data_IF_290187852406
#
_entry.id   IF_290187852406
#
_cell.length_a   1.000
_cell.length_b   1.000
_cell.length_c   1.000
_cell.angle_alpha   90.00
_cell.angle_beta   90.00
_cell.angle_gamma   90.00
#
_symmetry.space_group_name_H-M   'P 1'
#
loop_
_entity.id
_entity.type
_entity.pdbx_description
1 polymer ?
#
# COMPACT_ATOMS: atom_id res chain seq x y z
N UNK A 1 -18.97 29.00 -0.59
CA UNK A 1 -19.03 28.95 0.88
C UNK A 1 -18.40 29.80 1.84
N UNK A 2 -19.41 30.03 2.64
CA UNK A 2 -18.94 30.84 3.79
C UNK A 2 -17.79 30.44 4.50
N UNK A 3 -16.96 30.59 5.35
CA UNK A 3 -15.82 30.02 6.63
C UNK A 3 -16.62 29.18 7.14
N UNK A 4 -16.37 28.43 7.64
CA UNK A 4 -16.50 27.79 9.01
C UNK A 4 -16.18 28.89 10.10
N UNK A 5 -17.27 29.16 11.25
CA UNK A 5 -16.94 29.79 11.96
C UNK A 5 -15.47 29.53 13.38
N UNK A 6 -15.35 30.03 13.90
CA UNK A 6 -14.11 29.68 14.71
C UNK A 6 -14.09 28.59 16.20
N UNK A 7 -15.99 29.50 16.43
CA UNK A 7 -16.43 28.80 17.29
C UNK A 7 -17.38 28.05 17.19
N UNK A 8 -17.84 27.39 15.81
CA UNK A 8 -18.29 25.75 15.69
C UNK A 8 -16.38 25.18 15.45
N UNK A 9 -15.73 25.37 15.38
CA UNK A 9 -14.53 24.41 15.14
C UNK A 9 -13.79 24.23 16.71
N UNK A 10 -14.05 25.12 17.62
CA UNK A 10 -13.50 25.16 19.48
C UNK A 10 -15.22 24.13 19.80
N UNK A 11 -16.28 24.10 19.62
CA UNK A 11 -17.27 23.30 19.89
C UNK A 11 -17.01 22.23 19.63
N UNK A 12 -16.16 21.54 18.47
CA UNK A 12 -16.10 20.08 17.82
C UNK A 12 -14.94 19.60 17.74
N UNK A 13 -13.71 20.26 18.60
CA UNK A 13 -12.64 20.12 18.83
C UNK A 13 -12.72 19.14 20.02
N UNK A 14 -13.18 17.86 19.80
CA UNK A 14 -13.10 16.71 20.76
C UNK A 14 -12.51 15.67 20.11
N UNK A 15 -12.45 14.54 20.49
CA UNK A 15 -12.25 13.49 20.39
C UNK A 15 -13.35 12.92 19.54
N UNK A 16 -13.20 12.39 18.51
CA UNK A 16 -14.06 11.52 17.77
C UNK A 16 -13.82 10.13 17.17
N UNK A 17 -14.84 9.14 16.43
CA UNK A 17 -14.24 8.14 16.10
C UNK A 17 -13.63 8.60 14.76
N UNK A 18 -12.62 7.52 14.39
CA UNK A 18 -11.84 7.30 13.44
C UNK A 18 -12.66 6.40 12.00
N UNK A 19 -13.65 7.45 11.02
CA UNK A 19 -14.22 6.63 10.18
C UNK A 19 -12.96 6.32 9.01
N UNK A 20 -12.17 5.43 9.60
CA UNK A 20 -11.66 4.60 8.28
C UNK A 20 -12.39 3.89 7.00
N UNK A 21 -13.54 3.12 7.85
CA UNK A 21 -14.45 2.23 7.19
C UNK A 21 -15.83 2.00 8.02
N UNK A 22 -16.97 1.68 7.41
CA UNK A 22 -18.21 1.28 8.28
C UNK A 22 -18.75 0.07 8.27
N UNK A 23 -19.29 -0.99 9.07
CA UNK A 23 -18.83 -0.49 10.66
C UNK A 23 -16.99 -0.41 10.65
N UNK A 24 -16.38 0.22 11.58
CA UNK A 24 -15.01 0.66 12.06
C UNK A 24 -14.38 -0.50 12.44
N UNK A 25 -13.11 -0.69 12.48
CA UNK A 25 -12.70 -2.01 12.80
C UNK A 25 -12.79 -2.24 14.25
N UNK A 26 -13.22 -1.42 15.44
CA UNK A 26 -13.27 -1.99 17.10
C UNK A 26 -14.81 -2.76 16.63
N UNK A 27 -15.34 -3.31 15.82
CA UNK A 27 -16.11 -4.23 15.80
C UNK A 27 -15.66 -5.57 14.82
N UNK A 28 -14.71 -5.59 14.45
CA UNK A 28 -14.27 -6.78 14.20
C UNK A 28 -13.60 -7.96 15.05
N UNK A 29 -14.54 -8.92 14.96
CA UNK A 29 -14.86 -9.69 16.28
C UNK A 29 -14.21 -11.38 15.91
N UNK A 30 -14.08 -12.24 16.76
CA UNK A 30 -14.12 -13.81 16.27
C UNK A 30 -14.82 -14.37 16.55
N UNK A 31 -15.59 -14.02 16.12
CA UNK A 31 -17.30 -14.68 15.23
C UNK A 31 -17.47 -14.56 13.64
N UNK A 32 -16.53 -13.90 13.16
CA UNK A 32 -16.13 -14.12 11.76
C UNK A 32 -15.06 -15.13 11.73
N UNK A 33 -15.54 -16.29 11.13
CA UNK A 33 -14.80 -17.14 10.84
C UNK A 33 -13.86 -17.64 9.54
N UNK A 34 -13.36 -18.81 9.46
CA UNK A 34 -12.50 -19.11 8.23
C UNK A 34 -14.04 -19.38 7.00
N UNK A 35 -14.91 -20.04 7.87
CA UNK A 35 -16.31 -20.46 6.60
C UNK A 35 -16.75 -19.35 6.22
N UNK A 36 -16.87 -18.13 7.04
CA UNK A 36 -17.52 -16.91 6.15
C UNK A 36 -17.01 -16.23 5.52
N UNK A 37 -15.10 -16.17 5.74
CA UNK A 37 -14.11 -15.84 4.78
C UNK A 37 -14.31 -17.07 2.88
N UNK A 38 -14.40 -18.17 3.27
CA UNK A 38 -14.42 -18.91 2.11
C UNK A 38 -15.47 -18.27 1.42
N UNK A 39 -17.11 -18.46 2.30
CA UNK A 39 -18.35 -17.87 1.70
C UNK A 39 -18.26 -16.48 0.81
N UNK A 40 -17.60 -15.52 1.51
CA UNK A 40 -17.24 -14.05 1.09
C UNK A 40 -16.50 -14.07 -0.23
N UNK A 41 -15.77 -15.33 -0.32
CA UNK A 41 -14.82 -15.02 -1.39
C UNK A 41 -15.54 -15.66 -2.73
N UNK A 42 -16.41 -16.87 -2.36
CA UNK A 42 -17.11 -17.59 -3.24
C UNK A 42 -18.61 -16.70 -3.76
N UNK A 43 -18.81 -15.74 -3.13
CA UNK A 43 -19.88 -14.67 -2.95
C UNK A 43 -19.13 -13.74 -4.32
N UNK A 44 -18.04 -13.53 -4.02
CA UNK A 44 -17.31 -12.52 -4.90
C UNK A 44 -17.22 -12.97 -5.84
N UNK A 45 -16.74 -14.49 -6.24
CA UNK A 45 -16.27 -14.71 -7.82
C UNK A 45 -17.63 -15.49 -8.48
N UNK A 46 -18.71 -15.28 -8.10
CA UNK A 46 -20.35 -15.56 -8.55
C UNK A 46 -20.54 -14.20 -9.06
N UNK A 47 -20.34 -12.91 -8.43
CA UNK A 47 -20.36 -11.73 -8.51
C UNK A 47 -19.56 -10.83 -9.66
N UNK A 48 -18.47 -11.76 -10.14
CA UNK A 48 -17.36 -11.16 -11.24
C UNK A 48 -17.92 -10.31 -12.29
N UNK A 49 -18.57 -10.60 -12.98
CA UNK A 49 -19.21 -9.88 -14.31
C UNK A 49 -19.29 -8.74 -14.48
N UNK A 50 -19.94 -8.11 -13.34
CA UNK A 50 -19.73 -6.84 -12.81
C UNK A 50 -19.07 -6.39 -12.30
N UNK A 51 -18.53 -6.35 -11.34
CA UNK A 51 -17.86 -6.04 -10.40
C UNK A 51 -16.45 -6.00 -10.08
N UNK A 52 -15.54 -4.49 -9.75
CA UNK A 52 -14.41 -4.46 -10.17
C UNK A 52 -13.81 -4.99 -8.86
N UNK A 53 -12.61 -5.64 -9.18
CA UNK A 53 -11.75 -5.98 -8.23
C UNK A 53 -10.70 -5.02 -7.72
N UNK A 54 -10.62 -4.65 -6.40
CA UNK A 54 -8.77 -3.99 -6.04
C UNK A 54 -8.45 -4.64 -5.47
N UNK A 55 -6.68 -5.00 -4.96
CA UNK A 55 -5.92 -6.15 -4.64
C UNK A 55 -5.29 -5.05 -3.78
N UNK A 56 -5.06 -4.66 -2.25
CA UNK A 56 -4.09 -4.35 -1.95
C UNK A 56 -3.16 -5.39 -0.97
N UNK A 57 -1.88 -5.30 -1.08
CA UNK A 57 -0.96 -6.25 -0.60
C UNK A 57 0.24 -4.87 0.33
N UNK A 58 0.10 -5.19 1.75
CA UNK A 58 0.83 -4.76 2.81
C UNK A 58 1.93 -5.34 2.96
N UNK A 59 3.42 -4.38 2.45
CA UNK A 59 4.66 -4.87 2.72
C UNK A 59 4.95 -3.77 4.35
N UNK A 60 5.22 -4.77 5.36
CA UNK A 60 5.60 -4.36 6.33
C UNK A 60 6.86 -3.47 6.62
N UNK A 61 8.13 -3.76 6.27
CA UNK A 61 9.08 -3.56 6.36
C UNK A 61 9.56 -2.05 6.08
N UNK A 62 10.67 -1.51 7.05
CA UNK A 62 11.50 0.18 6.87
C UNK A 62 12.33 -0.18 7.36
N UNK A 63 13.29 0.64 6.37
CA UNK A 63 14.56 0.61 6.59
C UNK A 63 15.26 1.58 8.15
N UNK A 64 13.95 2.24 8.49
CA UNK A 64 14.66 3.84 9.61
C UNK A 64 13.04 3.89 10.20
N UNK A 65 12.90 3.72 11.44
CA UNK A 65 11.89 4.05 12.25
C UNK A 65 12.13 5.68 12.55
N UNK A 66 10.66 6.31 11.52
CA UNK A 66 10.31 7.71 11.89
C UNK A 66 9.30 7.89 12.87
N UNK A 67 9.57 8.39 13.57
CA UNK A 67 8.96 8.87 15.02
C UNK A 67 7.53 9.33 15.15
N UNK A 68 7.02 9.90 14.31
CA UNK A 68 5.45 10.29 14.09
C UNK A 68 4.67 8.61 13.49
N UNK A 69 5.54 7.99 12.81
CA UNK A 69 4.30 6.57 12.32
C UNK A 69 4.00 5.70 12.88
N UNK A 70 2.40 5.14 13.08
CA UNK A 70 1.71 4.61 13.54
C UNK A 70 1.30 3.13 12.51
N UNK A 71 1.49 3.50 11.75
CA UNK A 71 1.52 2.63 10.24
C UNK A 71 1.72 0.78 11.26
N UNK A 72 0.89 0.07 10.63
CA UNK A 72 1.41 -1.56 10.82
C UNK A 72 2.38 -1.28 10.27
N UNK A 73 3.86 -1.46 10.66
CA UNK A 73 5.67 -1.86 10.13
C UNK A 73 6.18 -2.59 10.96
N UNK A 74 7.34 -2.94 10.55
CA UNK A 74 8.59 -3.69 10.63
C UNK A 74 9.70 -3.15 10.92
N UNK A 75 9.90 -2.36 11.54
CA UNK A 75 11.58 -1.96 11.19
C UNK A 75 12.92 -2.84 11.39
N UNK A 76 13.31 -3.05 10.21
CA UNK A 76 14.34 -4.05 9.96
C UNK A 76 15.69 -3.98 9.19
N UNK A 77 17.01 -3.85 8.89
CA UNK A 77 17.70 -4.20 8.26
C UNK A 77 17.84 -5.36 7.55
N UNK A 78 17.61 -6.38 8.14
CA UNK A 78 17.71 -7.85 7.70
C UNK A 78 16.93 -8.46 6.64
N UNK A 79 16.94 -7.86 5.26
CA UNK A 79 16.07 -7.90 4.29
C UNK A 79 16.15 -9.53 3.70
N UNK A 80 16.61 -10.24 4.27
CA UNK A 80 16.53 -11.57 4.04
C UNK A 80 14.85 -12.15 4.65
N UNK A 81 14.69 -11.30 5.42
CA UNK A 81 12.89 -11.40 5.71
C UNK A 81 12.31 -11.21 4.69
N UNK A 82 12.51 -10.10 4.11
CA UNK A 82 11.50 -9.52 2.51
C UNK A 82 11.38 -11.38 1.55
N UNK A 83 12.39 -11.98 1.57
CA UNK A 83 12.47 -13.39 1.08
C UNK A 83 11.05 -13.87 1.64
N UNK A 84 11.39 -14.58 2.56
CA UNK A 84 10.71 -15.12 3.31
C UNK A 84 8.93 -14.61 3.72
N UNK A 85 8.98 -13.40 3.38
CA UNK A 85 7.29 -12.89 3.97
C UNK A 85 7.15 -12.89 2.36
N UNK A 86 7.81 -12.68 1.25
CA UNK A 86 7.40 -13.16 -0.38
C UNK A 86 6.83 -14.16 -0.53
N UNK A 87 7.34 -15.34 -0.02
CA UNK A 87 7.16 -16.75 -0.13
C UNK A 87 5.94 -16.84 0.36
N UNK A 88 5.73 -16.09 1.81
CA UNK A 88 4.23 -16.86 2.08
C UNK A 88 3.24 -15.84 1.72
N UNK A 89 3.38 -14.37 0.97
CA UNK A 89 2.32 -13.84 -0.14
C UNK A 89 1.97 -14.81 -0.84
N UNK A 90 2.69 -15.48 -1.54
CA UNK A 90 2.54 -16.24 -2.88
C UNK A 90 1.45 -17.24 -2.15
N UNK A 91 2.08 -18.00 -1.18
CA UNK A 91 1.36 -18.91 -0.19
C UNK A 91 -0.28 -18.79 -0.54
N UNK A 92 -0.45 -17.13 0.32
CA UNK A 92 -1.52 -16.27 0.70
C UNK A 92 -2.38 -16.35 -0.61
N UNK A 93 -1.65 -16.03 -1.68
CA UNK A 93 -2.31 -15.83 -2.54
C UNK A 93 -2.78 -16.93 -3.52
N UNK A 94 -1.98 -17.79 -3.50
CA UNK A 94 -2.49 -19.65 -3.86
C UNK A 94 -4.02 -19.87 -2.83
N UNK A 95 -4.21 -19.97 -1.93
CA UNK A 95 -5.03 -19.91 -0.93
C UNK A 95 -6.69 -19.14 -1.31
N UNK A 96 -5.98 -17.63 -1.65
CA UNK A 96 -7.38 -17.23 -2.55
C UNK A 96 -8.01 -17.64 -3.67
N UNK A 97 -7.15 -18.28 -4.27
CA UNK A 97 -7.20 -18.67 -5.51
C UNK A 97 -8.62 -20.15 -5.48
N UNK A 98 -7.88 -20.86 -4.40
CA UNK A 98 -9.10 -22.06 -4.08
C UNK A 98 -10.47 -21.18 -4.36
N UNK A 99 -11.01 -20.65 -3.97
CA UNK A 99 -12.39 -19.96 -3.72
C UNK A 99 -12.80 -18.67 -4.61
N UNK A 100 -11.59 -18.01 -4.78
CA UNK A 100 -12.24 -16.66 -5.59
C UNK A 100 -11.53 -16.71 -7.31
N UNK A 101 -11.29 -18.09 -7.48
CA UNK A 101 -10.93 -18.80 -8.85
C UNK A 101 -9.64 -17.99 -9.37
N UNK A 102 -9.56 -18.29 -10.49
CA UNK A 102 -8.56 -18.25 -10.99
C UNK A 102 -8.98 -16.62 -11.95
N UNK A 103 -8.24 -15.30 -12.88
CA UNK A 103 -8.51 -14.56 -13.64
C UNK A 103 -9.38 -13.65 -13.60
N UNK A 104 -10.13 -13.34 -12.20
CA UNK A 104 -10.54 -12.51 -12.05
C UNK A 104 -9.79 -11.27 -12.89
N UNK A 105 -10.64 -9.96 -12.95
CA UNK A 105 -10.19 -9.03 -13.63
C UNK A 105 -9.61 -7.70 -12.59
N UNK A 106 -8.56 -7.42 -12.40
CA UNK A 106 -8.32 -6.36 -11.51
C UNK A 106 -8.39 -5.04 -12.02
N UNK A 107 -9.10 -4.52 -11.45
CA UNK A 107 -9.01 -2.47 -11.66
C UNK A 107 -8.23 -2.24 -11.18
N UNK A 108 -7.34 -2.33 -9.91
CA UNK A 108 -6.64 -1.46 -9.03
C UNK A 108 -5.94 -2.74 -8.21
N UNK A 109 -4.99 -2.43 -8.52
CA UNK A 109 -3.56 -2.71 -7.70
C UNK A 109 -2.81 -2.21 -6.15
N UNK A 110 -2.77 -1.68 -5.37
CA UNK A 110 -1.67 -1.26 -4.33
C UNK A 110 -1.35 -1.89 -3.66
N UNK A 111 0.29 -1.73 -3.66
CA UNK A 111 1.82 -1.86 -2.78
C UNK A 111 1.60 -1.01 -1.68
N UNK A 112 1.54 -1.07 -0.64
CA UNK A 112 1.15 0.26 0.76
C UNK A 112 1.83 -0.93 2.05
N UNK A 113 2.32 -0.27 2.91
CA UNK A 113 2.43 -0.47 4.98
C UNK A 113 2.97 0.26 5.22
N UNK A 114 4.25 -0.20 5.32
CA UNK A 114 5.99 0.12 6.03
C UNK A 114 6.69 0.19 5.15
N UNK A 115 6.79 0.09 3.92
CA UNK A 115 7.85 0.45 2.70
C UNK A 115 8.04 -0.65 1.96
N UNK A 116 6.74 -0.61 0.46
CA UNK A 116 6.96 -1.86 -0.38
C UNK A 116 8.02 -1.20 -1.34
N UNK A 117 9.26 -0.24 -0.82
CA UNK A 117 10.26 -0.05 -1.80
C UNK A 117 11.56 -0.76 -1.47
N UNK A 118 11.35 -1.44 -0.03
CA UNK A 118 12.43 -2.49 1.27
C UNK A 118 12.55 -3.42 0.77
N UNK A 119 11.75 -4.11 -0.63
CA UNK A 119 12.04 -5.56 -1.34
C UNK A 119 12.69 -4.79 -2.43
N UNK A 120 13.34 -5.76 -2.65
CA UNK A 120 14.25 -5.57 -3.65
C UNK A 120 13.59 -5.44 -5.37
N UNK A 121 14.02 -4.84 -6.22
CA UNK A 121 13.54 -4.95 -7.31
C UNK A 121 13.07 -6.00 -8.13
N UNK A 122 14.00 -6.86 -7.97
CA UNK A 122 13.53 -8.26 -8.03
C UNK A 122 12.17 -8.96 -7.74
N UNK A 123 12.53 -9.26 -6.06
CA UNK A 123 11.34 -9.18 -5.62
C UNK A 123 9.98 -8.53 -5.69
N UNK A 124 9.92 -7.24 -5.92
CA UNK A 124 8.72 -6.36 -6.58
C UNK A 124 8.26 -7.04 -8.14
N UNK A 125 9.06 -7.11 -9.09
CA UNK A 125 8.78 -7.84 -10.09
C UNK A 125 8.06 -9.39 -9.87
N UNK A 126 8.95 -10.28 -8.98
CA UNK A 126 8.70 -11.63 -9.03
C UNK A 126 7.09 -11.39 -8.17
N UNK A 127 6.75 -10.81 -7.19
CA UNK A 127 5.12 -10.10 -6.68
C UNK A 127 4.24 -9.96 -7.93
N UNK A 128 4.71 -8.87 -8.56
CA UNK A 128 3.88 -8.37 -9.58
C UNK A 128 3.66 -9.26 -10.84
N UNK A 129 4.58 -10.30 -11.17
CA UNK A 129 4.38 -11.11 -12.13
C UNK A 129 3.51 -12.29 -11.42
N UNK A 130 3.72 -12.52 -10.36
CA UNK A 130 2.73 -13.64 -9.99
C UNK A 130 1.79 -13.29 -9.59
N UNK A 131 0.87 -12.07 -9.70
CA UNK A 131 -0.29 -11.30 -9.48
C UNK A 131 -1.04 -11.55 -10.66
N UNK A 132 0.01 -11.15 -11.86
CA UNK A 132 -0.46 -11.28 -13.36
C UNK A 132 -0.59 -12.63 -14.03
N UNK A 133 0.06 -13.76 -13.58
CA UNK A 133 -0.50 -14.75 -13.85
C UNK A 133 -1.45 -15.41 -13.16
N UNK A 134 -1.86 -15.42 -11.93
CA UNK A 134 -2.71 -15.76 -11.63
C UNK A 134 -4.42 -14.56 -11.47
N UNK A 135 -4.38 -13.05 -12.07
CA UNK A 135 -5.46 -12.26 -12.21
C UNK A 135 -5.23 -11.49 -13.19
N UNK A 136 -6.41 -11.18 -14.01
CA UNK A 136 -6.37 -10.32 -15.13
C UNK A 136 -6.10 -8.23 -15.00
N UNK A 137 -4.94 -8.27 -15.06
CA UNK A 137 -4.87 -6.56 -14.97
C UNK A 137 -5.48 -6.09 -16.13
N UNK A 138 -7.21 -5.20 -15.95
CA UNK A 138 -7.62 -4.17 -16.75
C UNK A 138 -6.41 -3.18 -17.27
N UNK A 139 -6.29 -3.04 -18.66
CA UNK A 139 -5.84 -1.79 -19.35
C UNK A 139 -5.99 -0.32 -18.38
N UNK A 140 -7.11 -0.38 -17.89
CA UNK A 140 -7.46 0.82 -17.48
C UNK A 140 -7.05 1.08 -15.78
N UNK A 141 -6.93 -0.54 -15.40
CA UNK A 141 -6.17 0.08 -14.11
C UNK A 141 -5.62 0.77 -13.26
N UNK A 142 -5.85 0.88 -12.28
CA UNK A 142 -4.66 1.73 -11.55
C UNK A 142 -3.77 0.78 -11.03
N UNK A 143 -2.12 1.01 -11.02
CA UNK A 143 -1.25 0.06 -10.29
C UNK A 143 -0.27 0.88 -9.81
N UNK A 144 -0.42 0.95 -8.50
CA UNK A 144 -0.03 1.96 -7.29
C UNK A 144 1.09 1.22 -6.10
N UNK A 145 2.15 1.91 -6.32
CA UNK A 145 2.80 1.64 -5.44
C UNK A 145 3.64 2.79 -4.48
N UNK A 146 3.25 2.54 -2.75
CA UNK A 146 4.50 3.75 -1.78
C UNK A 146 5.37 3.56 -1.72
N UNK A 147 6.19 4.87 -1.92
CA UNK A 147 7.68 4.61 -2.31
C UNK A 147 8.30 5.81 -0.96
N UNK A 148 9.01 5.00 -0.21
CA UNK A 148 10.42 6.13 0.25
C UNK A 148 10.99 6.57 -0.20
N UNK A 149 11.03 8.05 -0.79
CA UNK A 149 11.85 8.52 -1.34
C UNK A 149 13.84 9.06 -1.07
N UNK A 150 13.89 8.05 -0.08
CA UNK A 150 15.15 7.72 0.61
C UNK A 150 15.90 6.86 0.22
N UNK A 151 15.16 5.80 -0.27
CA UNK A 151 15.36 4.75 -0.74
C UNK A 151 15.08 4.21 -2.74
N UNK A 152 15.12 5.10 -3.44
CA UNK A 152 14.86 4.88 -4.14
C UNK A 152 15.54 5.93 -5.23
N UNK A 153 16.18 5.45 -6.47
CA UNK A 153 16.52 6.77 -7.24
C UNK A 153 16.25 6.48 -8.84
N UNK A 154 16.05 7.61 -10.11
CA UNK A 154 16.43 7.32 -11.19
C UNK A 154 15.85 6.13 -12.03
N UNK A 155 16.49 5.17 -11.54
CA UNK A 155 16.55 3.66 -11.73
C UNK A 155 15.89 2.69 -11.55
N UNK A 156 15.32 3.26 -10.05
CA UNK A 156 14.60 2.46 -9.89
C UNK A 156 12.95 2.85 -10.13
N UNK A 157 12.53 4.16 -10.46
CA UNK A 157 11.32 4.24 -10.92
C UNK A 157 11.14 3.80 -12.48
N UNK A 158 12.39 4.23 -13.22
CA UNK A 158 12.29 3.83 -14.32
C UNK A 158 11.35 1.90 -14.62
N UNK A 159 12.32 1.20 -13.63
CA UNK A 159 11.96 -0.47 -12.99
C UNK A 159 10.80 -0.48 -13.17
N UNK A 160 10.22 0.53 -11.59
CA UNK A 160 8.97 0.26 -11.45
C UNK A 160 7.78 0.68 -12.52
N UNK A 161 8.16 1.87 -12.98
CA UNK A 161 7.30 1.63 -14.71
C UNK A 161 6.93 0.60 -15.12
N UNK A 162 8.36 -0.30 -15.81
CA UNK A 162 8.46 -1.32 -16.66
C UNK A 162 7.96 -2.14 -15.87
N UNK A 163 7.92 -2.46 -14.80
CA UNK A 163 6.84 -3.49 -14.36
C UNK A 163 5.83 -3.84 -14.41
N UNK A 164 4.83 -2.43 -14.15
CA UNK A 164 3.59 -2.08 -14.76
C UNK A 164 3.56 -1.12 -13.79
N UNK A 165 3.41 -0.13 -12.54
CA UNK A 165 3.24 0.91 -12.28
C UNK A 165 2.89 2.08 -12.54
N UNK A 166 1.51 2.30 -12.69
CA UNK A 166 1.22 3.71 -13.22
C UNK A 166 0.94 4.97 -12.54
N UNK A 167 1.33 4.24 -11.03
CA UNK A 167 0.83 5.51 -9.72
C UNK A 167 1.59 5.33 -8.90
N UNK A 168 2.20 6.39 -8.02
CA UNK A 168 3.18 6.35 -7.05
C UNK A 168 2.35 7.23 -5.90
N UNK A 169 2.91 6.97 -4.44
CA UNK A 169 2.44 7.61 -3.67
C UNK A 169 3.74 8.32 -2.30
N UNK A 170 4.33 9.50 -2.77
CA UNK A 170 5.77 9.72 -2.00
C UNK A 170 5.52 10.04 -0.51
N UNK A 171 5.89 9.54 0.39
CA UNK A 171 6.09 9.90 1.98
C UNK A 171 7.00 10.90 2.03
N UNK A 172 6.80 12.10 1.55
CA UNK A 172 7.31 13.48 2.07
C UNK A 172 6.73 14.70 3.71
N UNK A 173 5.69 14.27 4.07
CA UNK A 173 6.02 14.00 5.46
C UNK A 173 6.37 15.71 5.84
N UNK A 174 6.83 16.36 5.36
CA UNK A 174 7.49 17.98 5.66
C UNK A 174 8.87 18.18 5.48
N UNK A 175 9.20 19.78 4.82
CA UNK A 175 10.76 19.49 4.16
C UNK A 175 11.61 20.69 5.12
N UNK A 176 11.30 21.01 6.32
CA UNK A 176 11.47 22.03 7.37
C UNK A 176 12.61 20.78 7.97
N UNK A 177 14.24 21.30 7.82
CA UNK A 177 14.79 20.46 8.15
C UNK A 177 15.43 19.99 9.78
N UNK A 178 14.13 20.69 10.73
CA UNK A 178 14.21 21.13 12.05
C UNK A 178 12.86 19.95 12.60
N UNK A 179 12.06 19.78 11.61
CA UNK A 179 11.15 18.95 11.99
C UNK A 179 11.38 17.60 11.60
N UNK A 180 12.07 17.50 10.41
CA UNK A 180 12.94 15.85 10.08
C UNK A 180 13.59 15.57 10.62
N UNK A 181 14.48 16.01 11.47
CA UNK A 181 15.53 16.13 12.46
C UNK A 181 14.86 15.76 13.60
N UNK A 182 13.82 16.26 14.09
CA UNK A 182 12.84 15.80 15.14
C UNK A 182 11.90 14.59 15.20
N UNK A 183 11.77 14.37 13.73
CA UNK A 183 10.86 13.02 13.83
C UNK A 183 11.94 12.03 13.08
N UNK A 184 13.43 12.16 12.69
CA UNK A 184 14.22 11.14 12.33
C UNK A 184 13.59 10.95 10.87
N UNK A 185 13.59 11.55 10.03
CA UNK A 185 13.31 11.12 8.82
C UNK A 185 13.87 12.58 7.84
N UNK A 186 15.09 12.36 7.99
CA UNK A 186 15.69 13.20 6.75
C UNK A 186 15.96 13.15 5.64
N UNK A 187 15.25 14.15 4.49
CA UNK A 187 14.77 14.20 3.25
C UNK A 187 15.10 15.27 2.74
N UNK A 188 16.33 15.68 2.09
CA UNK A 188 16.53 16.60 1.53
C UNK A 188 14.82 17.62 0.13
N UNK A 189 14.81 18.67 0.15
CA UNK A 189 14.05 19.00 -1.14
C UNK A 189 14.18 18.76 -2.13
N UNK A 190 15.29 18.40 -2.55
CA UNK A 190 15.80 18.68 -3.50
C UNK A 190 16.17 17.35 -4.31
N UNK A 191 16.80 16.28 -3.55
CA UNK A 191 16.24 14.95 -3.75
C UNK A 191 14.82 14.83 -4.22
N UNK A 192 13.87 14.97 -3.49
CA UNK A 192 12.25 14.58 -3.78
C UNK A 192 11.94 15.41 -5.12
N UNK A 193 12.05 16.91 -4.89
CA UNK A 193 11.93 17.38 -6.20
C UNK A 193 12.63 16.30 -7.82
N UNK A 194 13.80 16.16 -7.60
CA UNK A 194 14.67 15.77 -8.97
C UNK A 194 13.73 14.09 -8.90
N UNK A 195 13.60 13.35 -7.75
CA UNK A 195 12.84 12.14 -8.14
C UNK A 195 11.10 12.22 -8.67
N UNK A 196 10.22 13.51 -8.09
CA UNK A 196 8.87 14.08 -8.95
C UNK A 196 9.29 14.36 -10.42
N UNK A 197 10.52 14.87 -10.63
CA UNK A 197 10.58 15.14 -12.17
C UNK A 197 10.96 13.74 -12.89
N UNK A 198 11.45 12.78 -12.77
CA UNK A 198 12.25 11.80 -12.64
C UNK A 198 10.70 10.88 -12.95
N UNK A 199 9.53 10.96 -12.08
CA UNK A 199 8.65 10.30 -11.61
C UNK A 199 7.46 10.29 -13.02
N UNK A 200 7.49 11.93 -13.68
CA UNK A 200 6.80 12.71 -14.58
C UNK A 200 6.96 12.52 -16.08
N UNK A 201 8.28 12.13 -15.89
CA UNK A 201 9.04 11.75 -17.65
C UNK A 201 8.93 10.35 -17.90
#
# INVERSE_FOLDING_TARGET
MAPVAISLLQKFDISGPRYTSYPTADRFVEAFTENNYKEALEQRRLRSLNQPLSIYVHIPFCESLCFYCACNKIVTKHHERSREYLDYLKKEINLHLDYLGQKQVVSQLHLGGGSPTFFSDDEIQELFNKLKEVFVLSPQGEYSIEVDPRTVDQKRLKKLRKIGFNRLSFGVQDFNPDVQKAVHRLQPFDQVASLMSDAHE
#
